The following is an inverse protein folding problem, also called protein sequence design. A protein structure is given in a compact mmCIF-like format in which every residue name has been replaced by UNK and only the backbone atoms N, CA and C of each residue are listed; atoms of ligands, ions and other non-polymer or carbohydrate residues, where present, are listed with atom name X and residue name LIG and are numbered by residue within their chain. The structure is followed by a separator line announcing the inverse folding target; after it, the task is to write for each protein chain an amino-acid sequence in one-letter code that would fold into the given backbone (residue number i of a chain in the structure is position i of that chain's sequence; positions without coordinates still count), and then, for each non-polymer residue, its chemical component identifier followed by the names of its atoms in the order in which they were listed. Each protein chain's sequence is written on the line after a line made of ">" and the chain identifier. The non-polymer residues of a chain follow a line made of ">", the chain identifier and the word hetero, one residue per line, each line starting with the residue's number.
data_IF_371095509747
#
_entry.id   IF_371095509747
#
_cell.length_a   1.000
_cell.length_b   1.000
_cell.length_c   1.000
_cell.angle_alpha   90.00
_cell.angle_beta   90.00
_cell.angle_gamma   90.00
#
_symmetry.space_group_name_H-M   'P 1'
#
loop_
_entity.id
_entity.type
_entity.pdbx_description
1 polymer ?
#
# COMPACT_ATOMS: atom_id res chain seq x y z
N UNK A 1 60.42 -22.37 7.82
CA UNK A 1 60.01 -23.01 6.48
C UNK A 1 58.48 -23.47 6.50
N UNK A 2 58.36 -24.32 7.04
CA UNK A 2 56.61 -24.96 7.19
C UNK A 2 55.69 -23.85 7.95
N UNK A 3 56.19 -22.61 8.92
CA UNK A 3 55.15 -21.87 9.52
C UNK A 3 55.20 -20.69 8.39
N UNK A 4 56.05 -20.73 8.19
CA UNK A 4 55.95 -19.51 6.80
C UNK A 4 54.82 -20.03 5.54
N UNK A 5 55.29 -21.22 5.12
CA UNK A 5 54.34 -21.61 4.25
C UNK A 5 52.45 -21.92 4.86
N UNK A 6 52.29 -22.44 5.40
CA UNK A 6 50.92 -21.92 6.20
C UNK A 6 50.50 -20.76 6.86
N UNK A 7 51.22 -19.51 6.92
CA UNK A 7 50.98 -18.32 6.83
C UNK A 7 50.66 -17.84 5.83
N UNK A 8 51.55 -17.84 4.80
CA UNK A 8 51.10 -17.50 3.24
C UNK A 8 49.70 -17.78 2.85
N UNK A 9 49.31 -19.49 3.02
CA UNK A 9 48.14 -20.11 2.56
C UNK A 9 46.95 -19.87 3.31
N UNK A 10 47.03 -19.17 5.00
CA UNK A 10 46.01 -18.74 5.21
C UNK A 10 45.69 -17.27 4.90
N UNK A 11 47.08 -16.63 4.82
CA UNK A 11 46.35 -15.47 3.65
C UNK A 11 45.70 -15.45 2.70
N UNK A 12 46.26 -16.45 1.82
CA UNK A 12 45.53 -16.63 0.69
C UNK A 12 44.10 -16.91 0.56
N UNK A 13 44.14 -17.94 1.77
CA UNK A 13 41.86 -18.43 2.10
C UNK A 13 41.72 -17.38 2.60
N UNK A 14 42.32 -16.23 3.47
CA UNK A 14 41.60 -15.04 3.87
C UNK A 14 41.22 -14.51 2.37
N UNK A 15 42.05 -13.88 1.50
CA UNK A 15 41.93 -13.36 0.48
C UNK A 15 40.68 -13.52 -0.26
N UNK A 16 40.72 -15.18 -0.86
CA UNK A 16 39.80 -15.85 -1.29
C UNK A 16 38.49 -15.54 -0.91
N UNK A 17 38.19 -15.80 0.65
CA UNK A 17 37.53 -15.88 1.05
C UNK A 17 36.21 -13.86 0.52
N UNK A 18 37.24 -13.48 1.15
CA UNK A 18 36.86 -11.80 1.34
C UNK A 18 36.69 -11.92 -0.28
N UNK A 19 36.98 -12.30 -1.47
CA UNK A 19 37.04 -12.39 -2.96
C UNK A 19 35.38 -13.05 -3.43
N UNK A 20 35.14 -14.14 -2.74
CA UNK A 20 34.22 -15.24 -2.61
C UNK A 20 32.71 -14.25 -2.13
N UNK A 21 33.23 -13.88 -1.51
CA UNK A 21 31.61 -13.26 -0.36
C UNK A 21 31.18 -11.94 -0.94
N UNK A 22 32.38 -11.68 -1.86
CA UNK A 22 32.18 -10.21 -2.38
C UNK A 22 31.20 -10.58 -4.08
N UNK A 23 31.65 -11.06 -4.81
CA UNK A 23 30.85 -11.98 -6.15
C UNK A 23 30.03 -13.06 -5.89
N UNK A 24 29.72 -13.65 -4.46
CA UNK A 24 28.39 -13.39 -4.07
C UNK A 24 27.32 -13.19 -3.81
N UNK A 25 27.71 -11.85 -2.85
CA UNK A 25 27.17 -10.80 -2.42
C UNK A 25 26.60 -9.79 -4.13
N UNK A 26 27.40 -9.39 -4.80
CA UNK A 26 27.25 -9.05 -6.22
C UNK A 26 26.22 -9.79 -7.15
N UNK A 27 26.56 -11.15 -7.02
CA UNK A 27 25.63 -12.23 -7.83
C UNK A 27 23.83 -12.51 -7.41
N UNK A 28 24.18 -12.19 -5.86
CA UNK A 28 22.83 -11.94 -5.07
C UNK A 28 21.93 -11.37 -5.64
N UNK A 29 22.39 -9.94 -5.44
CA UNK A 29 21.62 -8.41 -5.93
C UNK A 29 21.35 -8.40 -7.11
N UNK A 30 22.16 -9.27 -8.16
CA UNK A 30 21.64 -9.31 -9.68
C UNK A 30 20.46 -9.97 -9.66
N UNK A 31 20.42 -10.98 -8.83
CA UNK A 31 19.61 -12.32 -8.87
C UNK A 31 17.86 -11.90 -8.37
N UNK A 32 18.64 -11.07 -7.14
CA UNK A 32 17.17 -11.09 -6.65
C UNK A 32 16.26 -9.21 -7.65
N UNK A 33 17.14 -8.74 -7.97
CA UNK A 33 16.54 -7.46 -8.81
C UNK A 33 16.07 -8.18 -10.32
N UNK A 34 16.09 -9.54 -10.86
CA UNK A 34 15.78 -10.05 -11.43
C UNK A 34 14.43 -10.83 -11.39
N UNK A 35 14.27 -11.37 -9.98
CA UNK A 35 13.55 -11.75 -9.54
C UNK A 35 12.14 -10.79 -9.28
N UNK A 36 12.66 -9.96 -8.65
CA UNK A 36 11.73 -8.36 -8.92
C UNK A 36 10.70 -8.48 -9.86
N UNK A 37 11.34 -8.67 -11.12
CA UNK A 37 10.74 -8.26 -12.62
C UNK A 37 9.98 -9.34 -12.98
N UNK A 38 9.66 -10.24 -12.23
CA UNK A 38 8.50 -11.00 -12.38
C UNK A 38 7.41 -11.28 -12.04
N UNK A 39 6.49 -10.93 -13.09
CA UNK A 39 5.12 -10.69 -12.58
C UNK A 39 4.67 -11.78 -11.68
N UNK A 40 3.56 -11.64 -10.70
CA UNK A 40 2.89 -11.90 -10.05
C UNK A 40 1.81 -13.18 -11.21
N UNK A 41 2.18 -14.17 -11.12
CA UNK A 41 1.02 -15.05 -11.66
C UNK A 41 -0.18 -15.78 -11.55
N UNK A 42 -1.25 -15.25 -12.19
CA UNK A 42 -2.32 -15.73 -11.68
C UNK A 42 -2.71 -16.79 -11.94
N UNK A 43 -3.16 -17.77 -11.81
CA UNK A 43 -3.26 -19.09 -12.48
C UNK A 43 -4.79 -19.35 -12.41
N UNK A 44 -5.21 -19.57 -13.64
CA UNK A 44 -6.92 -19.66 -14.00
C UNK A 44 -7.25 -18.05 -14.03
N UNK A 45 -6.37 -17.01 -14.33
CA UNK A 45 -7.25 -15.55 -14.80
C UNK A 45 -7.03 -15.58 -16.24
N UNK A 46 -8.91 -15.79 -16.42
CA UNK A 46 -9.09 -15.34 -17.93
C UNK A 46 -8.32 -14.44 -18.67
N UNK A 47 -8.22 -14.95 -20.32
CA UNK A 47 -7.23 -13.58 -20.66
C UNK A 47 -8.43 -12.98 -21.32
N UNK A 48 -7.69 -11.62 -21.16
CA UNK A 48 -8.54 -10.71 -22.09
C UNK A 48 -8.52 -8.91 -21.46
N UNK A 49 -9.70 -8.54 -21.92
CA UNK A 49 -9.65 -7.01 -21.12
C UNK A 49 -10.51 -6.84 -20.11
N UNK A 50 -10.28 -5.55 -19.64
CA UNK A 50 -11.59 -5.35 -18.29
C UNK A 50 -13.24 -5.90 -18.39
N UNK A 51 -13.43 -5.62 -19.98
CA UNK A 51 -14.66 -5.49 -20.09
C UNK A 51 -15.22 -7.10 -20.13
N UNK A 52 -14.18 -7.65 -20.44
CA UNK A 52 -14.42 -9.67 -20.69
C UNK A 52 -14.75 -10.37 -19.29
N UNK A 53 -15.33 -9.53 -18.83
CA UNK A 53 -15.75 -10.52 -17.52
C UNK A 53 -16.84 -11.16 -17.54
N UNK A 54 -16.90 -12.31 -16.48
CA UNK A 54 -18.30 -13.05 -16.74
C UNK A 54 -19.19 -12.62 -15.52
N UNK A 55 -19.97 -12.66 -15.77
CA UNK A 55 -21.50 -11.97 -14.61
C UNK A 55 -21.94 -13.31 -13.98
N UNK A 56 -21.54 -13.40 -12.43
CA UNK A 56 -21.71 -14.31 -12.20
C UNK A 56 -23.26 -14.49 -11.86
N UNK A 57 -23.38 -13.55 -10.79
CA UNK A 57 -24.62 -13.21 -9.79
C UNK A 57 -25.39 -11.69 -9.67
N UNK A 58 -27.14 -11.45 -9.79
CA UNK A 58 -27.36 -10.44 -9.49
C UNK A 58 -27.89 -10.04 -8.12
N UNK A 59 -27.49 -9.57 -7.66
CA UNK A 59 -28.01 -9.52 -6.02
C UNK A 59 -28.98 -7.94 -5.64
N UNK A 60 -29.97 -8.11 -5.92
CA UNK A 60 -31.08 -7.07 -5.64
C UNK A 60 -31.29 -6.56 -7.10
N UNK A 61 -32.13 -5.41 -6.74
CA UNK A 61 -32.49 -4.55 -8.08
C UNK A 61 -32.27 -3.07 -7.78
N UNK A 62 -31.86 -2.53 -9.21
CA UNK A 62 -31.15 -1.56 -9.42
C UNK A 62 -32.74 -0.43 -8.85
N UNK A 63 -32.48 0.31 -7.63
CA UNK A 63 -33.31 1.25 -7.83
C UNK A 63 -33.73 2.33 -8.84
N UNK A 64 -35.05 2.42 -9.15
CA UNK A 64 -35.17 4.08 -10.23
C UNK A 64 -35.95 4.85 -9.36
N UNK A 65 -35.60 6.34 -9.14
CA UNK A 65 -35.99 7.78 -9.16
C UNK A 65 -36.54 8.34 -9.66
N UNK A 66 -37.92 8.90 -9.33
CA UNK A 66 -38.76 9.83 -9.60
C UNK A 66 -37.87 11.48 -9.78
N UNK A 67 -36.96 11.60 -9.13
CA UNK A 67 -36.29 12.34 -8.88
C UNK A 67 -34.66 12.92 -9.55
N UNK A 68 -34.17 13.83 -9.55
CA UNK A 68 -32.88 14.84 -10.17
C UNK A 68 -32.16 14.01 -8.95
N UNK A 69 -31.06 12.56 -9.69
CA UNK A 69 -30.06 12.14 -8.90
C UNK A 69 -29.26 13.19 -8.54
N UNK A 70 -28.75 13.40 -7.58
CA UNK A 70 -27.53 13.98 -7.43
C UNK A 70 -26.22 13.94 -7.06
N UNK A 71 -25.26 14.25 -7.41
CA UNK A 71 -24.14 13.61 -6.81
C UNK A 71 -23.53 13.61 -5.33
N UNK A 72 -22.17 12.98 -5.19
CA UNK A 72 -22.43 12.89 -3.54
C UNK A 72 -21.52 14.56 -3.44
N UNK A 73 -20.99 14.94 -4.10
CA UNK A 73 -20.02 16.14 -3.96
C UNK A 73 -21.44 17.32 -3.92
N UNK A 74 -22.38 17.29 -4.99
CA UNK A 74 -23.90 18.12 -4.58
C UNK A 74 -24.35 18.16 -3.49
N UNK A 75 -24.76 16.90 -2.45
CA UNK A 75 -25.32 16.23 -1.54
C UNK A 75 -24.43 16.85 -0.22
N UNK A 76 -23.20 16.55 -0.78
CA UNK A 76 -22.17 17.25 0.62
C UNK A 76 -22.24 18.52 0.64
N UNK A 77 -22.01 19.51 -0.05
CA UNK A 77 -22.01 21.21 -0.77
C UNK A 77 -23.28 21.48 0.48
N UNK A 78 -24.49 20.59 -0.26
CA UNK A 78 -25.49 21.51 1.08
C UNK A 78 -25.74 20.83 2.00
N UNK A 79 -25.10 19.70 2.28
CA UNK A 79 -24.81 19.56 4.08
C UNK A 79 -23.60 20.51 4.80
N UNK A 80 -23.32 20.82 4.13
CA UNK A 80 -21.76 21.93 4.00
C UNK A 80 -20.15 20.58 4.72
N UNK A 81 -20.97 19.10 4.56
CA UNK A 81 -19.99 18.47 5.08
C UNK A 81 -18.88 18.24 4.02
N UNK A 82 -18.47 18.46 3.03
CA UNK A 82 -17.71 18.44 2.74
C UNK A 82 -16.66 20.12 2.05
N UNK A 83 -15.70 20.37 2.23
CA UNK A 83 -14.80 21.77 1.53
C UNK A 83 -13.79 21.48 1.07
N UNK A 84 -13.96 21.34 -0.56
CA UNK A 84 -12.84 21.50 -1.59
C UNK A 84 -12.32 22.44 -1.99
N UNK A 85 -13.10 23.69 -1.69
CA UNK A 85 -12.06 24.73 -1.92
C UNK A 85 -10.96 25.14 -0.91
N UNK A 86 -11.24 24.90 0.39
CA UNK A 86 -10.20 24.96 1.71
C UNK A 86 -9.23 23.92 1.77
N UNK A 87 -9.71 22.89 1.33
CA UNK A 87 -8.70 21.69 0.68
C UNK A 87 -7.42 22.29 -0.24
N UNK A 88 -8.48 22.72 -1.43
CA UNK A 88 -7.07 23.09 -2.37
C UNK A 88 -6.26 23.87 -2.04
N UNK A 89 -6.82 25.44 -0.90
CA UNK A 89 -6.52 26.30 -0.61
C UNK A 89 -4.86 25.73 0.22
N UNK A 90 -4.87 24.63 0.65
CA UNK A 90 -4.10 24.35 2.28
C UNK A 90 -3.09 23.47 1.66
N UNK A 91 -3.73 22.57 0.87
CA UNK A 91 -2.37 21.43 -0.04
C UNK A 91 -2.57 20.98 -1.47
N UNK A 92 -3.64 21.97 -2.05
CA UNK A 92 -3.26 21.83 -3.32
C UNK A 92 -4.86 20.91 -3.73
N UNK A 93 -4.68 20.89 -5.49
CA UNK A 93 -5.93 20.27 -6.09
C UNK A 93 -5.90 18.53 -5.41
N UNK A 94 -7.33 18.12 -5.41
CA UNK A 94 -7.99 16.45 -4.52
C UNK A 94 -7.49 16.47 -3.17
N UNK A 95 -7.11 17.80 -2.65
CA UNK A 95 -7.38 17.67 -1.21
C UNK A 95 -8.25 18.22 -0.77
N UNK A 96 -9.68 17.77 0.36
CA UNK A 96 -10.17 18.16 1.22
C UNK A 96 -10.73 18.14 2.08
N UNK A 97 -11.53 19.00 2.89
CA UNK A 97 -11.75 19.13 4.53
C UNK A 97 -12.95 18.44 4.54
N UNK A 98 -13.47 17.66 5.47
CA UNK A 98 -14.63 16.34 5.69
C UNK A 98 -14.74 17.52 7.10
N UNK A 99 -16.26 18.03 7.18
CA UNK A 99 -16.73 19.22 8.09
C UNK A 99 -17.97 18.19 8.82
N UNK A 100 -18.41 18.73 10.05
CA UNK A 100 -19.60 18.52 11.26
C UNK A 100 -19.76 17.08 10.24
N UNK A 101 -21.05 16.44 10.02
CA UNK A 101 -21.94 15.43 9.76
C UNK A 101 -20.89 14.75 8.28
N UNK A 102 -20.02 14.99 7.72
CA UNK A 102 -19.13 14.24 6.91
C UNK A 102 -18.15 13.88 7.57
N UNK A 103 -17.56 14.53 8.66
CA UNK A 103 -16.24 13.60 9.33
C UNK A 103 -17.14 13.02 10.75
N UNK A 104 -18.10 13.45 10.84
CA UNK A 104 -19.03 12.35 11.35
C UNK A 104 -18.89 10.94 10.81
N UNK A 105 -19.74 11.25 9.95
CA UNK A 105 -19.83 10.02 9.31
C UNK A 105 -19.08 9.01 8.73
N UNK A 106 -17.63 9.57 8.39
CA UNK A 106 -16.21 8.79 8.27
C UNK A 106 -15.62 8.27 9.64
N UNK A 107 -15.70 8.74 10.45
CA UNK A 107 -15.57 7.84 12.00
C UNK A 107 -16.30 6.82 11.76
N UNK A 108 -17.94 7.18 12.15
CA UNK A 108 -18.96 6.33 11.85
C UNK A 108 -18.56 4.71 11.11
N UNK A 109 -18.13 4.56 10.17
CA UNK A 109 -18.13 3.77 8.92
C UNK A 109 -16.93 3.24 9.58
N UNK A 110 -15.81 3.93 9.52
CA UNK A 110 -14.50 3.44 9.80
C UNK A 110 -14.67 2.50 11.36
N UNK A 111 -15.49 3.63 12.41
CA UNK A 111 -15.68 2.56 14.08
C UNK A 111 -16.38 1.26 13.34
N UNK A 112 -17.25 1.15 12.12
CA UNK A 112 -18.24 0.21 12.03
C UNK A 112 -18.02 -1.14 11.59
N UNK A 113 -16.84 -0.61 10.62
CA UNK A 113 -15.95 -1.76 9.89
C UNK A 113 -14.66 -2.19 11.14
N UNK A 114 -14.18 -1.63 12.03
CA UNK A 114 -13.49 -2.19 12.82
C UNK A 114 -14.42 -3.13 13.47
N UNK A 115 -15.47 -3.00 13.82
CA UNK A 115 -16.12 -3.47 14.83
C UNK A 115 -16.58 -4.82 14.28
N UNK A 116 -16.98 -4.60 12.78
CA UNK A 116 -17.04 -5.93 12.06
C UNK A 116 -16.07 -6.52 12.14
N UNK A 117 -15.02 -6.39 11.82
CA UNK A 117 -13.32 -6.91 11.42
C UNK A 117 -13.35 -7.85 13.22
N UNK A 118 -13.71 -7.03 14.42
CA UNK A 118 -13.33 -7.55 15.60
C UNK A 118 -14.07 -8.49 15.72
N UNK A 119 -15.49 -8.60 15.63
CA UNK A 119 -16.64 -9.42 15.54
C UNK A 119 -16.14 -11.28 14.94
N UNK A 120 -15.30 -10.70 13.86
CA UNK A 120 -15.03 -11.87 12.71
C UNK A 120 -13.91 -12.31 13.48
N UNK A 121 -12.82 -11.62 14.10
CA UNK A 121 -11.81 -12.28 14.67
C UNK A 121 -10.87 -11.83 14.31
N UNK A 122 -10.34 -10.49 13.36
CA UNK A 122 -9.23 -9.87 13.42
C UNK A 122 -9.03 -9.40 14.84
N UNK A 123 -7.71 -9.21 14.72
CA UNK A 123 -7.09 -7.84 15.50
C UNK A 123 -7.19 -6.44 15.12
N UNK A 124 -7.77 -5.85 15.14
CA UNK A 124 -7.46 -4.29 15.01
C UNK A 124 -5.91 -3.65 15.32
N UNK A 125 -5.82 -3.07 14.28
CA UNK A 125 -4.79 -2.71 14.01
C UNK A 125 -4.51 -1.01 13.26
N UNK A 126 -4.21 0.47 14.55
CA UNK A 126 -3.63 1.55 14.30
C UNK A 126 -2.22 1.17 13.10
N UNK A 127 -1.94 1.49 11.72
CA UNK A 127 -0.57 1.56 11.83
C UNK A 127 0.10 2.59 11.28
N UNK A 128 1.60 2.65 11.33
CA UNK A 128 2.12 3.10 11.13
C UNK A 128 1.80 3.92 9.21
N UNK A 129 1.78 4.96 9.12
CA UNK A 129 1.55 5.83 7.79
C UNK A 129 3.37 6.20 6.91
N UNK A 130 4.28 6.31 7.83
CA UNK A 130 5.79 6.08 7.38
C UNK A 130 6.16 5.20 7.42
N UNK A 131 6.50 4.55 6.11
CA UNK A 131 7.58 3.08 6.08
C UNK A 131 8.50 3.33 5.95
N UNK A 132 9.75 2.08 5.93
CA UNK A 132 10.97 1.97 5.45
C UNK A 132 11.16 2.11 4.03
N UNK A 133 12.18 1.91 3.22
CA UNK A 133 12.17 1.22 1.93
C UNK A 133 12.00 0.00 1.52
N UNK A 134 12.60 -1.06 2.23
CA UNK A 134 12.34 -2.39 2.50
C UNK A 134 11.01 -2.51 2.75
N UNK A 135 10.04 -2.14 3.18
CA UNK A 135 8.54 -2.42 3.62
C UNK A 135 8.07 -1.93 1.81
N UNK A 136 8.21 -0.92 1.33
CA UNK A 136 7.46 -0.66 0.83
C UNK A 136 7.92 -1.53 -1.02
N UNK A 137 9.28 -2.06 -0.96
CA UNK A 137 9.91 -3.02 -1.96
C UNK A 137 9.47 -4.09 -2.03
N UNK A 138 8.84 -4.47 -0.30
CA UNK A 138 8.55 -6.13 -0.23
C UNK A 138 7.15 -5.87 -0.75
N UNK A 139 6.50 -5.02 -0.65
CA UNK A 139 5.33 -5.08 -1.09
C UNK A 139 4.69 -4.59 -2.34
N UNK A 140 6.05 -4.58 -3.22
CA UNK A 140 6.15 -4.35 -4.92
C UNK A 140 5.28 -2.65 -5.02
N UNK A 141 5.92 -1.78 -3.77
CA UNK A 141 5.42 -0.42 -4.49
C UNK A 141 6.16 0.41 -5.22
N UNK A 142 7.84 -0.23 -5.03
CA UNK A 142 8.93 0.87 -5.63
C UNK A 142 9.27 0.05 -7.21
N UNK A 143 8.14 -0.55 -7.23
CA UNK A 143 8.92 -0.99 -9.09
C UNK A 143 8.00 -0.13 -9.98
N UNK A 144 6.91 -0.31 -11.19
CA UNK A 144 6.20 0.24 -12.07
C UNK A 144 5.33 0.82 -11.26
N UNK A 145 5.29 1.28 -9.59
CA UNK A 145 4.13 1.83 -9.29
C UNK A 145 5.27 3.02 -8.39
N UNK A 146 6.29 3.45 -8.49
CA UNK A 146 7.26 4.13 -7.60
C UNK A 146 6.58 5.32 -8.14
N UNK A 147 6.35 6.29 -9.21
CA UNK A 147 5.52 7.57 -9.30
C UNK A 147 4.77 7.66 -8.87
N UNK A 148 3.40 6.70 -8.26
CA UNK A 148 2.47 6.81 -7.38
C UNK A 148 2.62 7.34 -5.72
N UNK A 149 4.14 7.08 -5.57
CA UNK A 149 4.62 7.17 -4.06
C UNK A 149 4.12 8.28 -3.23
N UNK A 150 4.79 8.97 -2.31
CA UNK A 150 5.09 9.83 -1.93
C UNK A 150 6.41 9.34 -1.00
N UNK A 151 7.52 9.78 -1.33
CA UNK A 151 8.70 9.39 -1.11
C UNK A 151 9.62 11.30 0.07
N UNK A 152 9.45 11.05 1.40
CA UNK A 152 9.90 12.40 2.15
C UNK A 152 11.85 12.65 1.40
N UNK A 153 12.55 13.64 1.57
CA UNK A 153 13.73 13.96 1.33
C UNK A 153 14.71 13.04 1.54
N UNK A 154 15.68 12.64 0.82
CA UNK A 154 17.14 12.34 1.58
C UNK A 154 17.15 12.10 2.60
N UNK A 155 16.99 13.15 3.62
CA UNK A 155 17.60 12.81 5.10
C UNK A 155 16.74 11.80 5.80
N UNK A 156 15.40 11.26 5.44
CA UNK A 156 14.59 10.66 6.25
C UNK A 156 14.52 9.33 5.58
N UNK A 157 14.96 9.53 4.36
CA UNK A 157 14.49 7.96 3.62
C UNK A 157 13.31 7.44 4.33
N UNK A 158 12.37 7.97 4.12
CA UNK A 158 10.93 7.26 4.28
C UNK A 158 9.73 7.38 3.34
N UNK A 159 8.67 7.47 3.18
CA UNK A 159 7.95 6.43 2.49
C UNK A 159 6.44 6.83 3.55
N UNK A 160 5.53 7.64 2.52
CA UNK A 160 4.08 7.61 2.90
C UNK A 160 3.10 6.45 2.37
N UNK A 161 2.50 5.72 3.07
CA UNK A 161 1.79 4.26 2.63
C UNK A 161 1.07 4.90 1.87
N UNK A 162 0.73 4.26 0.36
CA UNK A 162 -0.39 4.45 -0.26
C UNK A 162 -1.65 3.52 0.37
N UNK A 163 -1.49 2.21 1.45
CA UNK A 163 -2.51 1.49 1.97
C UNK A 163 -1.78 1.11 3.11
N UNK A 164 -2.56 0.71 4.40
CA UNK A 164 -2.28 0.06 5.57
C UNK A 164 -1.49 -1.32 5.30
N UNK A 165 -1.70 -1.84 4.38
CA UNK A 165 -1.06 -3.42 3.20
C UNK A 165 0.17 -3.13 3.99
N UNK A 166 1.13 -2.37 3.53
CA UNK A 166 2.22 -2.17 3.54
C UNK A 166 2.89 -2.34 4.77
N UNK A 167 2.27 -1.76 6.21
CA UNK A 167 2.89 -2.41 6.96
C UNK A 167 2.66 -3.41 7.89
N UNK A 168 1.41 -4.02 7.17
CA UNK A 168 0.71 -5.33 8.08
C UNK A 168 1.32 -6.16 7.57
N UNK A 169 1.98 -6.18 5.63
CA UNK A 169 2.61 -7.24 5.44
C UNK A 169 3.81 -7.28 5.66
N UNK A 170 4.71 -6.17 6.83
CA UNK A 170 5.32 -6.18 7.21
C UNK A 170 5.89 -6.32 8.67
N UNK A 171 4.65 -6.55 8.78
CA UNK A 171 4.69 -6.53 10.93
C UNK A 171 5.11 -7.84 11.16
N UNK A 172 5.60 -9.08 10.64
CA UNK A 172 5.72 -9.92 10.60
C UNK A 172 7.34 -10.53 9.96
N UNK A 173 8.17 -9.27 9.34
CA UNK A 173 9.27 -9.40 8.95
C UNK A 173 10.39 -10.13 9.86
N UNK A 174 10.88 -11.21 9.34
CA UNK A 174 12.17 -11.52 9.50
C UNK A 174 11.68 -12.17 11.28
N UNK A 175 10.30 -12.93 11.38
CA UNK A 175 9.91 -13.50 12.52
C UNK A 175 9.50 -14.91 11.73
N UNK A 176 10.08 -15.63 12.78
CA UNK A 176 8.91 -17.12 12.67
C UNK A 176 8.20 -16.99 13.31
N UNK A 177 6.79 -17.54 12.68
CA UNK A 177 5.27 -17.30 13.35
C UNK A 177 5.30 -18.93 13.65
N UNK A 178 4.43 -18.87 14.66
CA UNK A 178 3.75 -20.60 15.11
C UNK A 178 1.92 -20.34 14.86
N UNK A 179 1.72 -21.11 13.76
CA UNK A 179 0.50 -21.16 13.07
C UNK A 179 0.06 -22.26 13.10
N UNK A 180 0.07 -23.27 14.09
CA UNK A 180 -0.36 -24.64 14.85
C UNK A 180 -2.04 -24.11 15.20
N UNK A 181 -2.04 -22.67 15.76
CA UNK A 181 -3.29 -22.35 16.28
C UNK A 181 -4.28 -22.00 15.07
N UNK A 182 -3.93 -22.01 14.01
CA UNK A 182 -4.69 -21.80 12.88
C UNK A 182 -4.17 -20.16 12.72
N UNK A 183 -4.64 -19.20 11.57
CA UNK A 183 -4.10 -18.15 10.62
C UNK A 183 -4.63 -17.03 11.50
N UNK A 184 -3.30 -15.90 12.11
CA UNK A 184 -3.52 -14.53 12.31
C UNK A 184 -4.20 -13.66 11.57
N UNK A 185 -4.71 -12.61 11.84
CA UNK A 185 -5.69 -11.96 11.63
C UNK A 185 -5.73 -10.14 11.75
N UNK A 186 -5.37 -9.42 10.80
CA UNK A 186 -5.42 -7.96 11.55
C UNK A 186 -6.39 -7.56 10.30
N UNK A 187 -6.88 -6.53 11.03
CA UNK A 187 -7.44 -5.20 10.20
C UNK A 187 -6.73 -3.70 10.83
N UNK A 188 -5.98 -3.55 9.99
CA UNK A 188 -5.51 -1.91 9.80
C UNK A 188 -5.97 -0.97 9.34
N UNK A 189 -5.75 0.06 10.16
CA UNK A 189 -6.26 1.62 10.03
C UNK A 189 -5.38 2.46 10.01
N UNK A 190 -5.11 3.34 8.69
CA UNK A 190 -4.76 4.71 8.82
C UNK A 190 -4.71 5.27 7.54
N UNK A 191 -4.00 6.52 7.84
CA UNK A 191 -4.50 7.30 6.57
C UNK A 191 -3.79 6.82 5.18
N UNK A 192 -4.05 7.18 4.31
CA UNK A 192 -3.58 6.59 2.93
C UNK A 192 -3.17 8.10 2.28
N UNK A 193 -1.79 7.65 1.25
CA UNK A 193 -1.40 9.01 0.09
C UNK A 193 -1.39 8.00 -0.87
N UNK A 194 -1.84 9.01 -2.06
CA UNK A 194 -1.20 8.08 -3.91
C UNK A 194 -1.32 9.52 -4.68
N UNK A 195 -0.39 9.33 -5.14
CA UNK A 195 0.38 11.36 -5.60
C UNK A 195 -0.95 10.70 -7.12
N UNK A 196 -1.75 9.48 -7.66
CA UNK A 196 -2.63 9.38 -8.48
C UNK A 196 -1.88 10.20 -9.78
N UNK A 197 -0.83 9.56 -9.97
CA UNK A 197 0.27 9.72 -11.13
C UNK A 197 -0.61 8.98 -12.80
N UNK A 198 -0.76 10.28 -13.63
CA UNK A 198 -1.18 9.42 -14.48
C UNK A 198 -2.73 9.14 -14.95
N UNK A 199 -3.57 9.83 -13.69
CA UNK A 199 -4.72 9.85 -13.94
C UNK A 199 -5.50 11.51 -14.29
N UNK A 200 -4.82 12.36 -14.94
CA UNK A 200 -5.50 13.14 -15.40
C UNK A 200 -6.45 13.10 -16.50
N UNK A 201 -7.82 14.04 -15.80
CA UNK A 201 -8.85 14.61 -16.28
C UNK A 201 -10.02 12.83 -16.30
N UNK A 202 -9.67 11.81 -15.09
CA UNK A 202 -10.54 10.67 -14.73
C UNK A 202 -10.72 10.73 -13.22
N UNK A 203 -11.84 11.15 -12.85
CA UNK A 203 -12.77 11.18 -11.66
C UNK A 203 -12.15 12.03 -10.62
N UNK A 204 -11.80 13.01 -11.27
CA UNK A 204 -11.38 14.42 -10.67
C UNK A 204 -11.95 15.17 -9.98
N UNK A 205 -13.66 14.94 -10.43
CA UNK A 205 -14.42 15.70 -9.64
C UNK A 205 -15.10 14.72 -8.00
N UNK A 206 -15.09 15.71 -6.85
CA UNK A 206 -15.47 15.76 -5.47
C UNK A 206 -14.03 14.50 -5.12
N UNK A 207 -14.66 13.90 -4.09
CA UNK A 207 -13.72 12.72 -2.95
C UNK A 207 -13.82 11.74 -3.57
N UNK A 208 -13.82 11.28 -4.97
CA UNK A 208 -13.54 9.42 -5.36
C UNK A 208 -11.77 9.63 -5.71
N UNK A 209 -11.07 10.17 -6.42
CA UNK A 209 -10.03 10.48 -6.32
C UNK A 209 -9.18 11.20 -5.67
N UNK A 210 -8.54 11.30 -4.67
CA UNK A 210 -7.65 11.89 -3.78
C UNK A 210 -6.46 11.68 -2.96
N UNK A 211 -5.76 12.67 -2.97
CA UNK A 211 -4.34 12.48 -2.57
C UNK A 211 -3.82 12.02 -1.64
N UNK A 212 -5.56 12.07 -0.21
CA UNK A 212 -5.00 11.78 1.41
C UNK A 212 -6.32 11.11 1.60
N UNK A 213 -6.69 9.67 1.55
CA UNK A 213 -8.15 8.92 2.39
C UNK A 213 -7.58 7.92 3.35
N UNK A 214 -8.52 7.82 4.25
CA UNK A 214 -8.39 6.55 5.02
C UNK A 214 -9.11 5.08 4.71
N UNK A 215 -8.21 4.56 5.17
CA UNK A 215 -8.48 2.79 4.63
C UNK A 215 -8.54 1.99 5.93
#
# INVERSE_FOLDING_TARGET
>A
EEKQALLAEVKQLAADVKRLEAESGEALAVRDAALREIPNLAEGAPEGLEEDFVLRETVGEIPSFDFEIKDHLEIAEGLKAIDMARGAKVSGARFYFLRGVGAQLELAILNSAIDQATKAGFTPMITPTLVLPEAMEGTGFLGEHADEVYHLDKGDDLYLVGTSEVALASYHKDEILDLSHGPIRYAGWSACYRREAGSYGKDTRGIIRVHQFHK
#
